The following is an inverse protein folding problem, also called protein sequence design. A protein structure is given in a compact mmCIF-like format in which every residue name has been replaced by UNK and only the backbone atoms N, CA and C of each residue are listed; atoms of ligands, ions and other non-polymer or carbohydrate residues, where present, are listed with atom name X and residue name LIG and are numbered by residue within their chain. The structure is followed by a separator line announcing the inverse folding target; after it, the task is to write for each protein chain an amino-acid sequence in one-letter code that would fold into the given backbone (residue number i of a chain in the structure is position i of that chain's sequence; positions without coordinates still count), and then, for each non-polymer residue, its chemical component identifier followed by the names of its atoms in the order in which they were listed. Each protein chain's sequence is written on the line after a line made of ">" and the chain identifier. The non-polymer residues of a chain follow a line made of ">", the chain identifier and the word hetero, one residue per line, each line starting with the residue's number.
data_IF_898307704066
#
_entry.id   IF_898307704066
#
_cell.length_a   1.000
_cell.length_b   1.000
_cell.length_c   1.000
_cell.angle_alpha   90.00
_cell.angle_beta   90.00
_cell.angle_gamma   90.00
#
_symmetry.space_group_name_H-M   'P 1'
#
loop_
_entity.id
_entity.type
_entity.pdbx_description
1 polymer ?
#
# COMPACT_ATOMS: atom_id res chain seq x y z
N UNK A 1 -5.05 40.95 -28.99
CA UNK A 1 -6.14 40.36 -28.21
C UNK A 1 -6.32 38.59 -28.27
N UNK A 2 -5.34 37.93 -27.78
CA UNK A 2 -5.66 36.19 -27.90
C UNK A 2 -6.50 35.76 -27.61
N UNK A 3 -7.98 34.51 -27.58
CA UNK A 3 -8.31 34.09 -27.02
C UNK A 3 -8.18 33.32 -26.04
N UNK A 4 -8.64 32.68 -24.87
CA UNK A 4 -8.03 31.67 -23.73
C UNK A 4 -8.59 30.38 -24.89
N UNK A 5 -7.05 29.78 -24.70
CA UNK A 5 -7.14 28.05 -25.05
C UNK A 5 -8.26 27.42 -24.09
N UNK A 6 -9.31 26.64 -24.83
CA UNK A 6 -10.24 26.09 -24.09
C UNK A 6 -9.54 24.76 -24.01
N UNK A 7 -9.32 23.96 -23.35
CA UNK A 7 -8.45 23.15 -22.99
C UNK A 7 -9.58 22.01 -23.36
N UNK A 8 -9.94 21.57 -24.25
CA UNK A 8 -10.52 20.32 -24.83
C UNK A 8 -10.47 19.00 -23.67
N UNK A 9 -11.25 18.96 -22.83
CA UNK A 9 -11.41 17.97 -22.03
C UNK A 9 -11.51 16.30 -23.19
N UNK A 10 -10.27 15.69 -23.22
CA UNK A 10 -10.43 14.64 -23.99
C UNK A 10 -10.52 14.03 -23.34
N UNK A 11 -12.00 12.60 -23.84
CA UNK A 11 -12.57 11.27 -23.27
C UNK A 11 -11.36 10.44 -22.69
N UNK A 12 -11.25 10.08 -21.66
CA UNK A 12 -9.95 9.16 -20.87
C UNK A 12 -10.23 7.79 -21.65
N UNK A 13 -9.49 7.30 -21.84
CA UNK A 13 -9.52 6.03 -22.39
C UNK A 13 -9.64 5.09 -21.45
N UNK A 14 -9.95 3.92 -22.35
CA UNK A 14 -10.60 2.61 -21.19
C UNK A 14 -9.67 2.31 -20.87
N UNK A 15 -7.76 2.50 -20.66
CA UNK A 15 -6.93 2.11 -19.43
C UNK A 15 -6.51 2.91 -18.44
N UNK A 16 -7.02 4.20 -18.75
CA UNK A 16 -6.89 5.58 -18.17
C UNK A 16 -8.16 5.00 -16.64
N UNK A 17 -9.51 4.75 -17.15
CA UNK A 17 -10.52 4.75 -16.45
C UNK A 17 -10.18 3.24 -15.65
N UNK A 18 -9.54 2.44 -16.50
CA UNK A 18 -9.38 0.69 -15.68
C UNK A 18 -8.42 1.38 -14.32
N UNK A 19 -6.92 2.05 -15.24
CA UNK A 19 -6.20 1.91 -13.96
C UNK A 19 -6.16 3.16 -12.93
N UNK A 20 -7.45 4.26 -13.02
CA UNK A 20 -8.13 4.50 -12.25
C UNK A 20 -9.01 3.94 -10.88
N UNK A 21 -9.88 3.13 -11.58
CA UNK A 21 -10.60 2.36 -10.33
C UNK A 21 -9.49 0.85 -9.99
N UNK A 22 -8.51 0.87 -10.49
CA UNK A 22 -7.72 -0.47 -9.64
C UNK A 22 -6.86 0.34 -8.57
N UNK A 23 -6.48 1.41 -9.02
CA UNK A 23 -5.56 2.51 -7.83
C UNK A 23 -6.43 2.89 -6.62
N UNK A 24 -7.90 3.00 -6.84
CA UNK A 24 -9.19 3.34 -6.24
C UNK A 24 -9.62 2.00 -5.44
N UNK A 25 -9.64 1.01 -6.38
CA UNK A 25 -9.52 -0.24 -5.49
C UNK A 25 -8.84 -0.62 -4.94
N UNK A 26 -7.31 -0.73 -4.97
CA UNK A 26 -6.03 -1.06 -4.08
C UNK A 26 -6.12 -0.32 -2.88
N UNK A 27 -6.34 1.10 -2.71
CA UNK A 27 -6.48 2.19 -1.53
C UNK A 27 -7.02 1.81 -0.75
N UNK A 28 -8.69 1.08 -1.24
CA UNK A 28 -9.49 0.98 -0.50
C UNK A 28 -9.35 -0.09 0.55
N UNK A 29 -8.91 -1.50 -0.31
CA UNK A 29 -8.57 -2.57 -0.39
C UNK A 29 -7.38 -2.42 1.23
N UNK A 30 -6.65 -1.57 0.82
CA UNK A 30 -5.48 -1.08 1.94
C UNK A 30 -5.86 -0.43 3.09
N UNK A 31 -6.41 0.64 3.11
CA UNK A 31 -7.52 1.15 4.06
C UNK A 31 -8.38 -0.05 4.95
N UNK A 32 -9.36 -1.01 4.51
CA UNK A 32 -9.83 -1.91 4.93
C UNK A 32 -8.80 -2.87 5.57
N UNK A 33 -7.98 -3.29 4.89
CA UNK A 33 -6.81 -4.13 5.22
C UNK A 33 -6.20 -3.68 6.80
N UNK A 34 -6.11 -2.44 6.86
CA UNK A 34 -5.46 -1.60 8.03
C UNK A 34 -6.09 -1.60 9.29
N UNK A 35 -7.48 -1.76 8.71
CA UNK A 35 -8.94 -1.55 10.05
C UNK A 35 -9.12 -2.39 10.41
N UNK A 36 -8.86 -3.74 9.62
CA UNK A 36 -9.24 -5.18 9.97
C UNK A 36 -8.32 -5.47 10.78
N UNK A 37 -7.37 -5.21 10.65
CA UNK A 37 -5.95 -5.47 11.73
C UNK A 37 -5.59 -4.98 13.00
N UNK A 38 -6.13 -3.65 13.19
CA UNK A 38 -6.42 -2.94 14.10
C UNK A 38 -7.59 -3.80 15.15
N UNK A 39 -8.68 -4.04 14.81
CA UNK A 39 -9.46 -4.86 14.92
C UNK A 39 -9.22 -6.51 15.89
N UNK A 40 -8.59 -6.99 14.96
CA UNK A 40 -7.96 -8.63 15.98
C UNK A 40 -6.65 -8.35 16.11
N UNK A 41 -6.69 -6.85 16.38
CA UNK A 41 -5.13 -6.73 17.47
C UNK A 41 -4.81 -7.71 18.59
N UNK A 42 -6.50 -8.01 19.86
CA UNK A 42 -6.55 -8.31 20.90
C UNK A 42 -6.33 -9.85 20.72
N UNK A 43 -6.75 -10.50 19.28
CA UNK A 43 -6.81 -12.28 19.37
C UNK A 43 -5.54 -12.37 18.40
N UNK A 44 -4.75 -11.74 17.62
CA UNK A 44 -3.21 -11.81 17.11
C UNK A 44 -2.07 -12.17 18.66
N UNK A 45 -2.50 -11.03 19.24
CA UNK A 45 -1.54 -10.87 20.41
C UNK A 45 -2.23 -12.24 21.67
N UNK A 46 -3.31 -12.37 21.46
CA UNK A 46 -3.42 -14.02 22.56
C UNK A 46 -2.68 -15.27 21.50
N UNK A 47 -2.85 -15.58 20.22
CA UNK A 47 -2.04 -16.33 19.59
C UNK A 47 -1.03 -16.45 19.78
N UNK A 48 -0.09 -15.52 19.15
CA UNK A 48 1.17 -15.26 19.59
C UNK A 48 1.90 -14.92 21.00
N UNK A 49 1.09 -15.25 22.48
CA UNK A 49 1.37 -14.49 23.66
C UNK A 49 2.51 -13.47 23.40
N UNK A 50 2.07 -12.39 22.89
CA UNK A 50 2.72 -10.68 22.98
C UNK A 50 1.94 -9.59 23.51
N UNK A 51 2.65 -9.03 24.22
CA UNK A 51 1.63 -7.91 24.82
C UNK A 51 1.05 -7.11 24.06
N UNK A 52 0.11 -6.37 23.72
CA UNK A 52 -0.90 -5.61 23.03
C UNK A 52 0.49 -4.23 22.75
N UNK A 53 0.86 -3.74 23.20
CA UNK A 53 1.88 -2.66 23.34
C UNK A 53 2.74 -3.12 21.82
N UNK A 54 3.15 -4.43 21.47
CA UNK A 54 3.76 -4.83 20.18
C UNK A 54 3.08 -4.96 19.21
N UNK A 55 1.61 -5.37 19.11
CA UNK A 55 0.73 -4.78 17.81
C UNK A 55 0.74 -3.58 17.18
N UNK A 56 0.62 -2.70 18.50
CA UNK A 56 0.96 -1.28 17.72
C UNK A 56 2.58 -0.67 17.56
N UNK A 57 3.47 -1.43 17.88
CA UNK A 57 4.64 -1.06 17.29
C UNK A 57 4.79 -1.58 16.30
N UNK A 58 3.78 -2.73 15.83
CA UNK A 58 4.16 -3.22 14.30
C UNK A 58 3.57 -1.98 13.24
N UNK A 59 2.29 -1.57 13.85
CA UNK A 59 1.30 -0.45 12.88
C UNK A 59 2.09 0.87 12.92
N UNK A 60 2.30 0.84 13.89
CA UNK A 60 3.87 2.20 14.06
C UNK A 60 5.01 2.14 12.50
N UNK A 61 5.65 0.33 12.94
CA UNK A 61 6.78 0.67 11.87
C UNK A 61 6.18 0.42 10.59
N UNK A 62 4.92 0.38 9.89
CA UNK A 62 4.33 0.20 9.09
C UNK A 62 4.17 1.54 8.46
N UNK A 63 3.63 2.09 9.68
CA UNK A 63 3.52 3.74 9.30
C UNK A 63 4.82 4.18 8.95
N UNK A 64 6.09 4.16 9.63
CA UNK A 64 6.75 4.83 9.87
C UNK A 64 8.03 4.44 7.85
N UNK A 65 7.48 2.75 7.67
CA UNK A 65 8.41 2.62 6.55
C UNK A 65 7.21 3.12 4.95
N UNK A 66 6.23 3.86 4.85
CA UNK A 66 5.51 4.29 4.44
C UNK A 66 6.02 5.38 4.03
N UNK A 67 7.12 6.32 4.40
CA UNK A 67 8.05 7.15 3.34
C UNK A 67 8.86 6.52 2.59
N UNK A 68 9.61 6.04 3.17
CA UNK A 68 10.42 5.12 2.52
C UNK A 68 10.18 4.25 1.12
N UNK A 69 8.99 3.65 1.24
CA UNK A 69 8.00 3.85 0.32
C UNK A 69 7.93 4.39 -1.07
N UNK A 70 7.40 5.39 -0.30
CA UNK A 70 7.42 6.70 -1.23
C UNK A 70 8.24 7.25 -2.00
N UNK A 71 9.37 7.14 -1.38
CA UNK A 71 10.55 7.71 -1.35
C UNK A 71 11.31 6.68 -2.82
N UNK A 72 11.16 5.42 -2.52
CA UNK A 72 12.09 4.35 -3.34
C UNK A 72 11.04 4.41 -4.73
N UNK A 73 9.78 4.04 -4.37
CA UNK A 73 8.52 3.84 -5.85
C UNK A 73 8.48 5.62 -6.54
N UNK A 74 8.37 6.27 -6.11
CA UNK A 74 8.55 7.79 -6.39
C UNK A 74 9.33 8.21 -7.51
N UNK A 75 11.07 7.77 -6.63
CA UNK A 75 11.93 8.02 -7.29
C UNK A 75 12.17 6.98 -8.69
N UNK A 76 11.67 5.90 -9.09
CA UNK A 76 11.50 4.95 -9.50
C UNK A 76 10.55 5.62 -10.76
N UNK A 77 9.38 6.01 -10.72
CA UNK A 77 8.23 6.40 -11.42
C UNK A 77 8.25 7.67 -11.95
N UNK A 78 9.97 9.10 -11.79
CA UNK A 78 10.13 9.59 -12.03
C UNK A 78 11.24 8.93 -13.39
N UNK A 79 11.90 8.31 -13.10
CA UNK A 79 12.81 7.86 -14.14
C UNK A 79 12.46 6.92 -15.12
N UNK A 80 11.30 5.63 -15.01
CA UNK A 80 10.65 4.69 -15.83
C UNK A 80 9.67 5.00 -16.09
N UNK A 81 8.95 6.39 -15.69
CA UNK A 81 7.24 6.44 -16.23
C UNK A 81 6.61 5.93 -15.31
N UNK A 82 5.63 7.08 -14.92
CA UNK A 82 4.41 6.41 -13.49
C UNK A 82 3.57 5.01 -13.97
N UNK A 83 3.40 4.31 -15.07
CA UNK A 83 2.84 2.49 -15.19
C UNK A 83 3.41 1.68 -14.79
N UNK A 84 4.63 1.74 -14.99
CA UNK A 84 5.58 0.30 -14.69
C UNK A 84 5.66 0.60 -12.92
N UNK A 85 6.11 1.36 -12.20
CA UNK A 85 6.08 1.90 -10.78
C UNK A 85 4.76 1.31 -9.89
N UNK A 86 3.68 1.61 -10.19
CA UNK A 86 2.00 1.39 -9.88
C UNK A 86 1.77 -0.12 -10.12
N UNK A 87 2.41 -0.28 -11.19
CA UNK A 87 1.45 -1.85 -11.58
C UNK A 87 2.24 -3.12 -10.84
N UNK A 88 3.97 -2.16 -10.57
CA UNK A 88 4.99 -3.41 -9.95
C UNK A 88 4.25 -3.29 -8.23
N UNK A 89 3.92 -2.02 -8.16
CA UNK A 89 3.92 -1.58 -6.23
C UNK A 89 2.36 -2.64 -6.08
N UNK A 90 1.37 -2.39 -6.83
CA UNK A 90 0.15 -3.04 -6.68
C UNK A 90 0.40 -4.60 -6.65
N UNK A 91 1.32 -5.11 -6.94
CA UNK A 91 1.31 -6.61 -7.64
C UNK A 91 2.02 -7.24 -6.24
N UNK A 92 3.57 -5.85 -5.91
CA UNK A 92 4.01 -6.29 -4.33
C UNK A 92 3.00 -6.31 -3.16
N UNK A 93 2.29 -5.14 -2.89
CA UNK A 93 1.95 -4.89 -1.73
C UNK A 93 1.05 -6.41 -1.50
N UNK A 94 -0.09 -6.63 -2.34
CA UNK A 94 -0.63 -7.90 -3.04
C UNK A 94 -0.08 -9.22 -2.56
N UNK A 95 1.42 -9.37 -2.94
CA UNK A 95 1.84 -10.72 -2.55
C UNK A 95 2.35 -10.26 -1.15
N UNK A 96 2.86 -9.38 -0.76
CA UNK A 96 2.90 -9.18 0.67
C UNK A 96 1.78 -9.37 1.58
N UNK A 97 1.10 -8.79 1.51
CA UNK A 97 -0.62 -9.07 2.41
C UNK A 97 -1.12 -10.56 2.20
N UNK A 98 -0.63 -11.23 0.96
CA UNK A 98 -1.15 -12.79 1.19
C UNK A 98 -0.46 -12.98 1.93
N UNK A 99 0.87 -12.85 2.06
CA UNK A 99 2.34 -13.44 2.84
C UNK A 99 1.68 -13.59 4.41
N UNK A 100 1.10 -12.44 4.43
CA UNK A 100 1.25 -12.24 6.16
C UNK A 100 -0.16 -13.39 6.64
N UNK A 101 -0.92 -13.71 5.91
CA UNK A 101 -1.72 -14.65 6.41
C UNK A 101 -1.27 -15.98 6.44
N UNK A 102 0.12 -16.51 6.22
CA UNK A 102 0.73 -17.73 6.66
C UNK A 102 1.89 -17.10 7.48
N UNK A 103 2.16 -15.94 8.12
CA UNK A 103 3.13 -15.84 9.01
C UNK A 103 3.17 -16.36 10.00
N UNK A 104 3.66 -17.45 10.64
CA UNK A 104 4.22 -18.53 11.88
C UNK A 104 4.57 -17.92 12.66
N UNK A 105 5.19 -16.63 12.74
CA UNK A 105 5.72 -16.22 14.03
C UNK A 105 5.72 -14.88 13.89
N UNK A 106 5.75 -14.10 15.06
CA UNK A 106 5.15 -12.29 14.89
C UNK A 106 6.73 -11.75 14.30
N UNK A 107 7.88 -12.16 14.72
CA UNK A 107 8.63 -11.51 14.23
C UNK A 107 8.23 -11.60 12.46
N UNK A 108 8.43 -12.79 11.74
CA UNK A 108 7.42 -12.71 10.31
C UNK A 108 6.81 -11.92 9.69
N UNK A 109 5.64 -11.83 10.90
CA UNK A 109 4.37 -10.77 10.70
C UNK A 109 4.95 -9.40 10.76
N UNK A 110 6.03 -8.92 11.30
CA UNK A 110 6.07 -7.46 12.00
C UNK A 110 6.76 -7.64 10.41
N UNK A 111 7.87 -8.21 10.13
CA UNK A 111 8.52 -7.83 8.50
C UNK A 111 8.09 -7.56 7.59
N UNK A 112 6.84 -8.76 7.58
CA UNK A 112 6.13 -8.52 6.38
C UNK A 112 5.10 -7.34 6.19
N UNK A 113 4.74 -7.31 7.69
CA UNK A 113 4.46 -5.50 8.05
C UNK A 113 5.35 -4.31 7.45
N UNK A 114 6.34 -4.22 7.74
CA UNK A 114 7.23 -3.45 7.26
C UNK A 114 7.32 -3.48 6.06
N UNK A 115 7.22 -4.41 4.96
CA UNK A 115 7.39 -4.40 3.84
C UNK A 115 6.43 -4.24 3.28
N UNK A 116 4.84 -4.48 3.52
CA UNK A 116 3.50 -4.19 3.10
C UNK A 116 3.52 -2.42 3.37
N UNK A 117 3.89 -1.28 4.42
CA UNK A 117 4.32 -0.30 4.67
C UNK A 117 5.26 0.61 3.42
N UNK A 118 5.94 -0.41 3.04
CA UNK A 118 6.55 0.23 2.22
C UNK A 118 5.80 -0.04 0.83
N UNK A 119 4.52 -0.75 0.44
CA UNK A 119 4.35 -1.13 -1.13
C UNK A 119 3.16 0.02 -0.52
N UNK A 120 2.60 -0.27 0.51
CA UNK A 120 1.99 1.16 0.93
C UNK A 120 2.25 2.67 0.66
N UNK A 121 3.40 2.92 0.06
CA UNK A 121 4.16 4.27 0.27
C UNK A 121 4.15 4.53 -1.18
N UNK A 122 3.99 3.40 -2.36
CA UNK A 122 4.15 3.41 -3.73
C UNK A 122 2.64 3.90 -4.04
N UNK A 123 1.81 3.76 -3.80
CA UNK A 123 0.63 4.25 -4.34
C UNK A 123 0.23 5.39 -4.28
#
# INVERSE_FOLDING_TARGET
>A
MGAPSTSRREPLTADQRNSFAAAYLGWAMDAFDYFLVVLIYADIAKDFDVPLARMALITTMTLIMRPVGAFLFGYWADKRGRRIPLMTNVAFYSLIGFLCAFAPNFWILMVLRMLYGIGMGGE
#
